data_IF_735645978651
#
_entry.id   IF_735645978651
#
_cell.length_a   1.000
_cell.length_b   1.000
_cell.length_c   1.000
_cell.angle_alpha   90.00
_cell.angle_beta   90.00
_cell.angle_gamma   90.00
#
_symmetry.space_group_name_H-M   'P 1'
#
loop_
_entity.id
_entity.type
_entity.pdbx_description
1 polymer ?
#
# COMPACT_ATOMS: atom_id res chain seq x y z
N UNK A 1 2.78 37.02 19.13
CA UNK A 1 3.50 36.62 17.94
C UNK A 1 4.68 36.15 17.63
N UNK A 2 5.53 35.45 19.14
CA UNK A 2 6.98 34.86 18.37
C UNK A 2 6.49 33.71 18.26
N UNK A 3 5.63 32.57 18.63
CA UNK A 3 4.91 31.50 17.74
C UNK A 3 4.78 31.19 16.47
N UNK A 4 4.46 32.22 15.92
CA UNK A 4 4.37 31.80 14.21
C UNK A 4 5.62 32.74 13.52
N UNK A 5 6.40 33.03 14.36
CA UNK A 5 7.94 33.77 13.92
C UNK A 5 8.46 32.29 13.53
N UNK A 6 8.27 31.77 14.67
CA UNK A 6 9.45 30.08 15.17
C UNK A 6 9.43 29.18 13.96
N UNK A 7 7.70 29.22 13.44
CA UNK A 7 7.12 28.26 13.03
C UNK A 7 7.70 28.77 11.16
N UNK A 8 7.63 29.53 10.85
CA UNK A 8 8.43 30.33 9.31
C UNK A 8 9.70 29.91 9.23
N UNK A 9 10.33 30.43 10.18
CA UNK A 9 12.02 30.01 10.01
C UNK A 9 12.23 28.74 10.48
N UNK A 10 11.55 27.23 10.91
CA UNK A 10 11.78 25.96 10.78
C UNK A 10 11.24 25.72 9.99
N UNK A 11 9.75 26.55 8.83
CA UNK A 11 9.24 25.93 7.59
C UNK A 11 10.67 25.82 6.51
N UNK A 12 11.36 27.39 6.61
CA UNK A 12 12.19 27.86 5.65
C UNK A 12 13.71 26.87 5.81
N UNK A 13 13.93 26.31 7.21
CA UNK A 13 14.91 25.81 7.08
C UNK A 13 14.84 23.84 6.56
N UNK A 14 13.52 23.29 6.61
CA UNK A 14 12.84 22.31 6.28
C UNK A 14 13.07 22.38 4.75
N UNK A 15 12.37 23.67 3.97
CA UNK A 15 12.90 23.95 2.64
C UNK A 15 14.24 23.52 1.71
N UNK A 16 15.01 24.64 2.67
CA UNK A 16 16.61 24.46 2.00
C UNK A 16 16.93 23.19 2.09
N UNK A 17 16.65 22.31 3.30
CA UNK A 17 17.49 21.19 3.48
C UNK A 17 16.67 20.02 2.23
N UNK A 18 15.31 20.21 2.00
CA UNK A 18 14.92 19.43 0.69
C UNK A 18 15.22 19.97 -0.54
N UNK A 19 15.60 20.79 -0.52
CA UNK A 19 16.50 21.43 -1.86
C UNK A 19 17.75 20.64 -1.65
N UNK A 20 18.80 20.86 -1.33
CA UNK A 20 19.84 20.38 -1.03
C UNK A 20 19.73 19.01 -0.79
N UNK A 21 19.18 18.14 0.05
CA UNK A 21 19.00 16.85 -0.65
C UNK A 21 18.55 16.38 -1.49
N UNK A 22 17.62 17.01 -2.08
CA UNK A 22 17.06 16.56 -3.61
C UNK A 22 18.29 16.76 -4.54
N UNK A 23 18.83 18.20 -4.74
CA UNK A 23 20.30 17.95 -5.47
C UNK A 23 21.31 17.46 -5.45
N UNK A 24 21.54 16.57 -4.22
CA UNK A 24 22.50 16.16 -4.02
C UNK A 24 22.00 14.50 -4.19
N UNK A 25 20.80 14.52 -4.37
CA UNK A 25 20.36 12.82 -5.29
C UNK A 25 20.38 12.91 -6.35
N UNK A 26 20.06 14.02 -7.14
CA UNK A 26 19.71 14.37 -8.74
C UNK A 26 21.68 14.20 -9.22
N UNK A 27 22.68 14.53 -8.44
CA UNK A 27 23.80 14.35 -8.82
C UNK A 27 25.14 12.92 -8.41
N UNK A 28 23.86 12.00 -7.98
CA UNK A 28 24.34 10.48 -8.09
C UNK A 28 24.78 10.20 -9.07
N UNK A 29 25.72 9.73 -9.90
CA UNK A 29 26.54 8.95 -11.05
C UNK A 29 26.54 7.21 -10.39
N UNK A 30 26.04 6.92 -12.19
CA UNK A 30 26.22 5.33 -11.88
C UNK A 30 27.43 4.74 -11.22
N UNK A 31 28.64 5.32 -11.28
CA UNK A 31 29.27 5.05 -10.54
C UNK A 31 29.82 5.17 -8.56
N UNK A 32 28.42 6.19 -8.21
CA UNK A 32 28.57 6.54 -6.72
C UNK A 32 28.47 5.01 -6.13
N UNK A 33 29.15 4.86 -4.86
CA UNK A 33 28.99 3.90 -3.99
C UNK A 33 27.57 3.39 -3.13
N UNK A 34 26.90 2.27 -3.16
CA UNK A 34 25.84 1.78 -2.43
C UNK A 34 26.13 2.83 -0.87
N UNK A 35 27.29 2.61 -0.05
CA UNK A 35 27.14 3.31 1.19
C UNK A 35 26.44 5.11 0.59
N UNK A 36 27.43 5.30 -0.05
CA UNK A 36 27.27 7.41 -0.61
C UNK A 36 25.73 7.10 -1.28
N UNK A 37 24.96 6.42 -1.58
CA UNK A 37 23.61 6.48 -2.00
C UNK A 37 22.78 6.12 -0.69
N UNK A 38 22.88 4.98 0.15
CA UNK A 38 22.08 4.80 1.29
C UNK A 38 21.97 6.20 2.28
N UNK A 39 23.36 6.57 2.37
CA UNK A 39 23.71 7.99 3.37
C UNK A 39 22.70 9.54 2.84
N UNK A 40 22.62 9.04 1.33
CA UNK A 40 21.88 10.80 0.85
C UNK A 40 20.81 10.25 1.04
N UNK A 41 20.28 9.14 0.39
CA UNK A 41 18.45 8.81 0.57
C UNK A 41 18.36 8.70 2.11
N UNK A 42 18.64 8.01 3.05
CA UNK A 42 18.36 8.39 4.44
C UNK A 42 18.43 9.74 5.23
N UNK A 43 19.41 10.77 4.57
CA UNK A 43 19.17 12.19 5.00
C UNK A 43 17.69 12.76 4.13
N UNK A 44 17.53 12.19 3.16
CA UNK A 44 16.81 12.90 2.16
C UNK A 44 15.04 11.89 3.01
N UNK A 45 15.58 11.01 3.70
CA UNK A 45 14.10 10.20 4.70
C UNK A 45 13.73 10.64 5.90
N UNK A 46 14.61 11.00 6.15
CA UNK A 46 14.37 11.78 7.79
C UNK A 46 14.31 13.31 7.64
N UNK A 47 14.75 13.87 6.24
CA UNK A 47 13.80 15.78 6.48
C UNK A 47 12.02 15.43 5.75
N UNK A 48 11.97 14.28 4.85
CA UNK A 48 10.41 14.28 4.26
C UNK A 48 9.75 13.58 5.51
N UNK A 49 9.98 12.99 6.34
CA UNK A 49 9.52 12.71 7.71
C UNK A 49 9.08 13.55 8.39
N UNK A 50 9.72 14.49 8.99
CA UNK A 50 9.56 15.81 9.40
C UNK A 50 8.77 16.79 9.16
N UNK A 51 8.51 17.06 7.37
CA UNK A 51 7.83 17.88 6.84
C UNK A 51 6.35 17.71 7.11
N UNK A 52 5.86 16.10 7.01
CA UNK A 52 4.18 15.85 7.62
C UNK A 52 4.37 16.13 9.23
N UNK A 53 5.27 16.50 9.89
CA UNK A 53 4.55 16.65 11.42
C UNK A 53 4.73 17.88 11.63
N UNK A 54 4.82 18.81 10.80
CA UNK A 54 4.86 19.90 10.29
C UNK A 54 3.54 21.29 10.35
N UNK A 55 2.73 21.76 11.58
CA UNK A 55 1.61 22.44 11.47
C UNK A 55 1.60 23.77 10.30
N UNK A 56 1.00 23.53 9.33
CA UNK A 56 1.48 24.78 8.11
C UNK A 56 1.17 24.16 6.89
N UNK A 57 0.82 24.54 5.53
CA UNK A 57 0.05 24.44 4.74
C UNK A 57 1.38 23.71 3.81
N UNK A 58 1.24 22.15 3.62
CA UNK A 58 2.65 21.81 2.69
C UNK A 58 2.26 21.98 1.34
N UNK A 59 1.41 22.98 1.13
CA UNK A 59 1.30 23.17 -0.27
C UNK A 59 2.78 24.32 -1.04
N UNK A 60 3.36 24.46 0.51
CA UNK A 60 4.11 25.98 0.15
C UNK A 60 5.35 24.83 -0.04
N UNK A 61 5.55 23.81 0.18
CA UNK A 61 7.59 23.10 0.30
C UNK A 61 7.24 22.20 -1.22
N UNK A 62 6.21 22.73 -1.99
CA UNK A 62 5.89 22.05 -3.26
C UNK A 62 7.06 21.79 -3.99
N UNK A 63 7.77 23.41 -4.34
CA UNK A 63 8.53 23.51 -5.14
C UNK A 63 10.19 23.06 -4.26
N UNK A 64 10.04 23.01 -3.00
CA UNK A 64 11.23 22.17 -2.21
C UNK A 64 11.43 20.72 -2.34
N UNK A 65 10.29 20.22 -2.34
CA UNK A 65 9.88 18.42 -2.91
C UNK A 65 10.40 18.18 -4.19
N UNK A 66 10.39 18.92 -5.32
CA UNK A 66 10.61 18.85 -6.24
C UNK A 66 11.98 18.49 -6.91
N UNK A 67 13.18 18.49 -6.55
CA UNK A 67 14.41 17.59 -6.81
C UNK A 67 14.62 16.78 -6.04
N UNK A 68 13.83 16.10 -4.86
CA UNK A 68 13.94 15.21 -4.38
C UNK A 68 12.93 13.92 -5.20
N UNK A 69 11.57 14.52 -5.54
CA UNK A 69 10.59 13.76 -6.10
C UNK A 69 11.46 13.07 -7.78
N UNK A 70 11.55 14.22 -8.30
CA UNK A 70 12.47 14.14 -9.93
C UNK A 70 13.40 13.17 -9.32
N UNK A 71 14.42 12.94 -8.21
CA UNK A 71 15.36 12.05 -8.27
C UNK A 71 15.02 10.49 -8.07
N UNK A 72 13.59 10.76 -7.11
CA UNK A 72 13.55 9.28 -6.29
C UNK A 72 12.94 8.13 -7.80
N UNK A 73 12.28 8.92 -8.89
CA UNK A 73 11.53 7.85 -9.99
C UNK A 73 12.74 8.10 -11.10
N UNK A 74 13.83 7.89 -10.92
CA UNK A 74 15.04 8.08 -11.61
C UNK A 74 15.15 6.45 -11.47
N UNK A 75 15.19 5.98 -13.02
CA UNK A 75 15.67 4.25 -12.87
C UNK A 75 17.10 3.97 -12.21
N UNK A 76 18.08 4.98 -12.33
CA UNK A 76 19.30 4.65 -10.98
C UNK A 76 18.77 4.07 -9.48
N UNK A 77 17.48 4.77 -9.01
CA UNK A 77 17.23 5.00 -7.57
C UNK A 77 16.01 3.62 -7.73
N UNK A 78 15.17 3.95 -8.59
CA UNK A 78 13.91 3.06 -8.32
C UNK A 78 13.91 1.60 -9.11
N UNK A 79 14.70 1.47 -10.25
CA UNK A 79 15.77 0.13 -10.37
C UNK A 79 16.68 -0.21 -10.02
N UNK A 80 17.04 -0.12 -8.85
CA UNK A 80 18.49 -0.43 -7.79
C UNK A 80 18.65 -1.78 -7.93
N UNK A 81 19.88 -2.55 -7.58
CA UNK A 81 19.81 -3.94 -7.15
C UNK A 81 20.17 -4.17 -6.03
N UNK A 82 20.54 -3.25 -4.91
CA UNK A 82 20.58 -3.19 -3.65
C UNK A 82 19.27 -2.99 -2.93
N UNK A 83 18.99 -4.26 -1.84
CA UNK A 83 17.54 -4.08 -1.15
C UNK A 83 17.29 -3.26 -0.51
N UNK A 84 18.67 -2.98 0.20
CA UNK A 84 18.24 -1.51 1.11
C UNK A 84 18.13 -0.13 0.60
N UNK A 85 18.59 -0.01 -0.66
CA UNK A 85 19.12 1.48 -1.22
C UNK A 85 17.10 1.73 -1.83
N UNK A 86 16.54 -0.27 -2.41
CA UNK A 86 15.03 -0.32 -2.68
C UNK A 86 14.35 -0.05 -2.02
N UNK A 87 14.09 -0.44 -0.26
CA UNK A 87 13.16 -0.09 0.84
C UNK A 87 13.69 1.61 1.33
N UNK A 88 14.54 1.77 0.92
CA UNK A 88 14.84 3.51 1.53
C UNK A 88 14.32 4.40 0.71
N UNK A 89 14.51 3.60 -0.75
CA UNK A 89 13.22 4.43 -1.99
C UNK A 89 12.37 4.38 -1.59
N UNK A 90 11.46 3.42 -1.82
CA UNK A 90 10.23 3.26 -1.36
C UNK A 90 9.75 4.07 -0.03
N UNK A 91 10.34 4.19 1.04
CA UNK A 91 10.17 4.97 2.32
C UNK A 91 9.66 6.48 1.42
N UNK A 92 10.94 6.62 1.02
CA UNK A 92 10.85 8.33 0.54
C UNK A 92 9.79 8.46 -0.09
N UNK A 93 9.48 7.72 -1.33
CA UNK A 93 8.56 7.82 -2.00
C UNK A 93 7.10 7.78 -1.69
N UNK A 94 6.88 7.13 -0.60
CA UNK A 94 5.69 6.98 0.72
C UNK A 94 5.78 8.40 0.95
N UNK A 95 6.45 8.86 1.76
CA UNK A 95 6.54 10.19 2.26
C UNK A 95 6.41 11.29 1.20
N UNK A 96 6.98 11.38 0.17
CA UNK A 96 6.44 11.89 -1.38
C UNK A 96 4.93 12.14 -1.17
N UNK A 97 4.39 11.17 -1.38
CA UNK A 97 2.64 10.61 -1.72
C UNK A 97 1.82 11.20 -0.63
N UNK A 98 2.07 10.92 1.01
CA UNK A 98 1.73 11.41 1.68
C UNK A 98 1.99 13.15 1.79
N UNK A 99 2.94 13.50 1.76
CA UNK A 99 3.05 15.16 1.93
C UNK A 99 2.32 15.69 0.79
N UNK A 100 2.10 15.37 -0.61
CA UNK A 100 1.25 15.66 -1.60
C UNK A 100 0.10 15.61 -1.77
N UNK A 101 -0.68 14.50 -0.90
CA UNK A 101 -1.78 14.14 -0.93
C UNK A 101 -2.89 15.54 -0.76
N UNK A 102 -4.17 15.34 -1.49
CA UNK A 102 -4.08 14.54 -2.11
C UNK A 102 -4.05 14.54 -3.25
N UNK A 103 -2.87 15.85 -3.79
CA UNK A 103 -2.38 15.71 -5.28
C UNK A 103 -1.51 14.47 -5.46
N UNK A 104 -1.65 13.69 -6.21
CA UNK A 104 -0.76 12.89 -6.90
C UNK A 104 0.16 13.14 -7.26
N UNK A 105 1.27 12.87 -6.91
CA UNK A 105 2.76 13.26 -7.43
C UNK A 105 3.50 13.05 -8.11
N UNK A 106 3.11 11.98 -8.98
CA UNK A 106 3.79 11.51 -9.91
C UNK A 106 3.12 11.36 -11.44
N UNK A 107 3.43 10.83 -12.81
CA UNK A 107 2.52 10.76 -13.87
C UNK A 107 2.17 8.50 -13.40
N UNK A 108 1.29 8.53 -13.98
CA UNK A 108 0.72 7.48 -14.13
C UNK A 108 1.92 6.23 -14.64
N UNK A 109 2.58 6.33 -15.28
CA UNK A 109 3.77 5.14 -15.85
C UNK A 109 4.36 4.92 -14.28
N UNK A 110 4.71 6.12 -13.47
CA UNK A 110 5.65 6.82 -12.94
C UNK A 110 5.21 5.53 -11.32
N UNK A 111 3.91 6.46 -11.42
CA UNK A 111 2.90 5.46 -10.19
C UNK A 111 2.96 4.24 -10.28
N UNK A 112 2.95 3.72 -11.28
CA UNK A 112 2.58 1.99 -11.84
C UNK A 112 4.61 1.66 -11.09
N UNK A 113 5.15 2.11 -11.51
CA UNK A 113 6.80 1.64 -11.43
C UNK A 113 7.03 2.29 -9.83
N UNK A 114 6.40 2.59 -8.99
CA UNK A 114 6.62 2.92 -7.39
C UNK A 114 5.99 2.20 -6.69
N UNK A 115 4.36 1.41 -7.10
CA UNK A 115 3.78 0.63 -6.61
C UNK A 115 4.46 -0.70 -6.88
N UNK A 116 5.07 -0.81 -8.12
CA UNK A 116 5.81 -2.00 -7.87
C UNK A 116 6.98 -1.76 -7.02
N UNK A 117 7.76 -1.30 -6.86
CA UNK A 117 8.62 -0.84 -5.58
C UNK A 117 8.27 -1.72 -4.69
N UNK A 118 7.05 -0.93 -4.11
CA UNK A 118 6.33 -1.27 -2.92
C UNK A 118 6.11 -2.28 -2.92
N UNK A 119 5.47 -3.44 -3.77
CA UNK A 119 5.17 -4.85 -3.17
C UNK A 119 6.80 -5.44 -3.73
N UNK A 120 7.81 -4.83 -4.19
CA UNK A 120 8.74 -6.07 -4.18
C UNK A 120 9.45 -5.64 -2.26
N UNK A 121 9.29 -4.63 -1.67
CA UNK A 121 9.73 -3.62 -0.72
C UNK A 121 8.93 -4.99 0.65
N UNK A 122 7.37 -5.19 0.79
CA UNK A 122 6.61 -5.81 0.98
C UNK A 122 6.84 -7.06 1.33
N UNK A 123 7.07 -8.20 -0.39
CA UNK A 123 7.50 -9.70 -0.39
C UNK A 123 8.81 -9.60 0.68
N UNK A 124 9.21 -8.91 0.28
CA UNK A 124 11.17 -8.80 0.78
C UNK A 124 10.89 -8.75 2.26
N UNK A 125 10.27 -7.71 2.79
CA UNK A 125 10.84 -7.24 4.08
C UNK A 125 9.65 -7.61 5.23
N UNK A 126 8.65 -8.02 4.79
CA UNK A 126 7.34 -7.81 6.01
C UNK A 126 7.98 -9.67 6.93
N UNK A 127 8.41 -10.52 6.51
CA UNK A 127 8.62 -11.51 6.88
C UNK A 127 9.72 -11.60 7.69
N UNK A 128 10.30 -10.35 7.93
CA UNK A 128 11.49 -10.36 8.74
C UNK A 128 11.19 -9.58 10.42
N UNK A 129 10.00 -9.77 10.49
CA UNK A 129 9.59 -8.84 11.97
C UNK A 129 10.04 -8.33 12.64
N UNK A 130 11.15 -7.23 12.40
CA UNK A 130 12.07 -6.69 13.60
C UNK A 130 13.51 -5.80 12.55
N UNK A 131 13.76 -4.49 12.77
CA UNK A 131 14.91 -3.87 12.07
C UNK A 131 13.91 -3.02 11.09
N UNK A 132 14.71 -1.78 10.68
CA UNK A 132 14.33 -0.46 10.34
C UNK A 132 13.60 -0.75 8.78
N UNK A 133 14.04 -1.52 8.07
CA UNK A 133 13.26 -1.85 7.16
C UNK A 133 12.33 -2.88 6.74
N UNK A 134 11.90 -3.40 7.92
CA UNK A 134 10.57 -3.91 8.40
C UNK A 134 9.80 -3.03 8.38
N UNK A 135 10.03 -1.80 9.84
CA UNK A 135 9.49 -1.11 9.84
C UNK A 135 9.44 0.16 8.71
N UNK A 136 10.13 0.27 7.96
CA UNK A 136 9.41 0.61 6.43
C UNK A 136 8.35 0.27 5.51
N UNK A 137 8.95 -1.24 5.93
CA UNK A 137 7.31 -2.13 5.02
C UNK A 137 6.64 -1.72 5.44
N UNK A 138 6.44 -1.56 6.50
CA UNK A 138 5.15 -1.90 7.62
C UNK A 138 4.43 -0.34 7.34
N UNK A 139 5.05 0.70 7.68
CA UNK A 139 4.16 1.95 7.57
C UNK A 139 3.62 2.48 6.32
N UNK A 140 4.64 1.41 5.16
CA UNK A 140 4.11 0.98 3.80
C UNK A 140 2.70 1.11 3.38
N UNK A 141 2.98 -0.22 4.12
CA UNK A 141 1.59 -0.83 3.78
C UNK A 141 0.72 -0.33 4.69
N UNK A 142 0.61 0.24 6.11
CA UNK A 142 -0.13 0.74 6.79
C UNK A 142 -0.92 2.10 5.86
N UNK A 143 0.21 2.86 5.28
CA UNK A 143 -0.35 3.62 4.32
C UNK A 143 -1.29 3.76 3.06
N UNK A 144 -0.80 2.54 2.72
CA UNK A 144 -1.46 1.87 1.48
C UNK A 144 -2.94 1.71 1.89
N UNK A 145 -3.28 1.59 2.92
CA UNK A 145 -4.94 1.38 3.39
C UNK A 145 -5.50 2.65 4.11
N UNK A 146 -4.42 3.10 5.26
CA UNK A 146 -5.05 4.49 6.01
C UNK A 146 -4.95 5.53 4.95
N UNK A 147 -3.88 5.73 4.58
CA UNK A 147 -3.54 6.77 3.39
C UNK A 147 -4.47 6.61 1.88
N UNK A 148 -4.88 5.53 2.11
CA UNK A 148 -6.07 5.56 0.79
C UNK A 148 -5.04 5.42 -0.50
N UNK A 149 -3.42 4.90 -0.12
CA UNK A 149 -2.84 5.20 -1.53
C UNK A 149 -3.31 4.05 -2.43
N UNK A 150 -4.05 3.14 -2.02
CA UNK A 150 -4.35 2.14 -2.56
C UNK A 150 -4.96 2.34 -3.74
N UNK A 151 -6.02 3.35 -3.60
CA UNK A 151 -7.13 4.02 -4.34
C UNK A 151 -6.66 4.49 -5.87
N UNK A 152 -5.20 5.14 -5.81
CA UNK A 152 -4.29 5.29 -6.90
C UNK A 152 -3.96 4.26 -7.54
N UNK A 153 -3.83 3.46 -7.06
CA UNK A 153 -3.64 1.79 -7.31
C UNK A 153 -4.53 1.19 -8.10
N UNK A 154 -5.83 1.17 -8.06
CA UNK A 154 -7.19 0.87 -8.66
C UNK A 154 -7.20 1.75 -9.62
N UNK A 155 -7.00 3.09 -9.77
CA UNK A 155 -7.37 4.10 -10.67
C UNK A 155 -5.73 4.29 -12.19
N UNK A 156 -5.01 2.84 -11.72
CA UNK A 156 -4.09 2.84 -13.02
C UNK A 156 -4.07 1.81 -14.10
N UNK A 157 -5.44 1.25 -14.00
CA UNK A 157 -5.44 0.00 -15.14
C UNK A 157 -4.84 -1.48 -14.70
N UNK A 158 -4.20 -0.94 -13.47
CA UNK A 158 -2.72 -2.46 -13.00
C UNK A 158 -3.73 -3.51 -12.08
N UNK A 159 -5.02 -4.06 -12.87
CA UNK A 159 -5.89 -5.02 -12.44
C UNK A 159 -5.02 -6.30 -11.63
N UNK A 160 -3.93 -7.19 -12.51
CA UNK A 160 -3.01 -8.61 -12.45
C UNK A 160 -2.07 -7.73 -11.13
N UNK A 161 -1.88 -6.71 -10.70
CA UNK A 161 -0.80 -6.12 -9.57
C UNK A 161 -2.00 -6.44 -8.11
N UNK A 162 -2.97 -5.77 -8.31
CA UNK A 162 -4.53 -5.90 -7.57
C UNK A 162 -4.11 -7.51 -6.81
N UNK A 163 -4.44 -8.53 -7.87
CA UNK A 163 -4.78 -9.72 -7.17
C UNK A 163 -3.68 -10.15 -7.21
N UNK A 164 -2.33 -10.06 -6.95
CA UNK A 164 -0.99 -10.19 -6.91
C UNK A 164 -1.02 -10.16 -5.60
N UNK A 165 -1.54 -8.62 -5.32
CA UNK A 165 -1.38 -8.49 -4.01
C UNK A 165 -2.22 -9.13 -2.79
N UNK A 166 -3.35 -9.24 -3.54
CA UNK A 166 -4.12 -10.15 -2.49
C UNK A 166 -3.06 -11.99 -2.62
N UNK A 167 -3.45 -12.08 -3.48
CA UNK A 167 -2.57 -13.65 -3.41
C UNK A 167 -1.20 -13.37 -2.40
N UNK A 168 -0.49 -12.47 -2.38
CA UNK A 168 0.57 -11.87 -1.21
C UNK A 168 0.15 -12.29 -0.14
N UNK A 169 -0.85 -11.14 0.35
CA UNK A 169 -1.26 -11.43 1.60
C UNK A 169 -1.63 -12.36 2.25
N UNK A 170 -2.53 -13.71 1.22
CA UNK A 170 -3.00 -14.61 1.81
C UNK A 170 -1.70 -15.62 1.93
N UNK A 171 -0.75 -15.49 1.13
CA UNK A 171 0.22 -16.16 1.35
C UNK A 171 1.34 -16.06 2.32
N UNK A 172 1.20 -15.09 2.31
CA UNK A 172 2.28 -14.44 3.38
C UNK A 172 1.98 -14.17 5.06
N UNK A 173 0.43 -14.24 5.55
CA UNK A 173 0.06 -13.76 6.92
C UNK A 173 0.27 -15.06 7.30
N UNK A 174 0.70 -14.70 9.02
CA UNK A 174 1.24 -15.57 9.58
C UNK A 174 1.22 -15.44 11.18
N UNK A 175 0.98 -16.64 12.06
CA UNK A 175 0.59 -16.41 13.18
C UNK A 175 1.58 -15.56 14.18
N UNK A 176 2.81 -15.48 13.82
CA UNK A 176 3.70 -14.64 14.16
C UNK A 176 3.85 -12.90 13.75
N UNK A 177 3.20 -12.64 12.76
CA UNK A 177 3.16 -11.39 12.56
C UNK A 177 2.38 -10.79 13.52
N UNK A 178 3.19 -9.46 13.83
CA UNK A 178 2.23 -8.59 15.00
C UNK A 178 0.23 -8.43 14.79
N UNK A 179 -0.59 -8.18 15.31
CA UNK A 179 -1.79 -8.57 15.27
C UNK A 179 -1.93 -6.82 14.15
N UNK A 180 -1.13 -5.88 14.22
CA UNK A 180 -1.35 -4.61 13.40
C UNK A 180 -1.04 -4.84 12.14
N UNK A 181 -0.41 -5.98 11.60
CA UNK A 181 -0.24 -6.54 9.96
C UNK A 181 -1.13 -7.13 9.33
N UNK A 182 -2.27 -8.17 9.94
CA UNK A 182 -3.28 -8.76 9.79
C UNK A 182 -4.18 -7.22 9.68
N UNK A 183 -4.57 -6.05 10.64
CA UNK A 183 -5.14 -5.03 10.17
C UNK A 183 -5.52 -4.50 9.12
N UNK A 184 -3.51 -4.20 9.17
CA UNK A 184 -3.36 -3.28 7.75
C UNK A 184 -3.72 -3.97 5.90
N UNK A 185 -3.34 -5.15 6.37
CA UNK A 185 -3.91 -5.81 5.33
C UNK A 185 -5.28 -6.28 4.97
N UNK A 186 -6.04 -6.80 5.60
CA UNK A 186 -7.52 -6.21 6.08
C UNK A 186 -8.23 -4.98 5.57
N UNK A 187 -7.47 -4.24 5.84
CA UNK A 187 -7.83 -2.35 5.69
C UNK A 187 -7.81 -2.19 4.37
N UNK A 188 -6.56 -2.61 3.73
CA UNK A 188 -6.18 -2.35 2.09
C UNK A 188 -7.00 -3.59 1.32
N UNK A 189 -7.29 -4.60 1.37
CA UNK A 189 -8.56 -5.49 0.90
C UNK A 189 -9.68 -5.02 0.82
N UNK A 190 -10.40 -4.61 2.09
CA UNK A 190 -11.44 -4.15 2.43
C UNK A 190 -11.64 -3.13 1.32
N UNK A 191 -10.58 -2.10 1.52
CA UNK A 191 -10.80 -0.49 0.33
C UNK A 191 -10.91 -1.00 -0.96
N UNK A 192 -10.18 -1.58 -1.22
CA UNK A 192 -10.05 -2.37 -2.65
C UNK A 192 -11.73 -2.48 -3.37
N UNK A 193 -11.85 -3.43 -2.72
CA UNK A 193 -13.48 -4.44 -2.67
C UNK A 193 -14.70 -2.76 -2.84
N UNK A 194 -14.40 -2.65 -1.59
CA UNK A 194 -15.61 -1.76 -1.56
C UNK A 194 -15.67 0.00 -2.32
N UNK A 195 -14.59 0.10 -2.91
CA UNK A 195 -14.32 0.94 -4.36
C UNK A 195 -14.60 0.74 -5.27
N UNK A 196 -14.26 -0.73 -5.47
CA UNK A 196 -14.13 -0.90 -6.94
C UNK A 196 -15.64 -0.62 -7.62
N UNK A 197 -15.77 -0.23 -8.75
CA UNK A 197 -17.33 -0.34 -9.60
C UNK A 197 -17.20 -1.75 -9.62
N UNK A 198 -16.74 -2.88 -9.92
CA UNK A 198 -17.40 -4.09 -10.16
C UNK A 198 -15.88 -5.00 -10.00
N UNK A 199 -16.56 -5.81 -8.96
CA UNK A 199 -15.46 -7.29 -8.15
C UNK A 199 -15.23 -8.14 -9.64
N UNK A 200 -14.40 -8.06 -10.10
CA UNK A 200 -13.71 -9.43 -11.31
C UNK A 200 -13.85 -10.69 -10.29
N UNK A 201 -13.53 -11.84 -11.28
CA UNK A 201 -13.45 -13.06 -11.18
C UNK A 201 -12.14 -13.03 -10.53
N UNK A 202 -10.96 -12.69 -11.07
CA UNK A 202 -9.92 -12.50 -10.58
C UNK A 202 -9.38 -12.79 -9.49
N UNK A 203 -10.07 -10.98 -9.08
CA UNK A 203 -10.15 -10.58 -7.86
C UNK A 203 -10.45 -11.61 -6.74
N UNK A 204 -12.15 -11.99 -7.37
CA UNK A 204 -12.46 -13.04 -6.16
C UNK A 204 -11.92 -14.16 -5.79
N UNK A 205 -11.38 -14.70 -7.21
CA UNK A 205 -10.91 -16.05 -7.04
C UNK A 205 -9.41 -16.20 -5.46
N UNK A 206 -8.65 -15.38 -5.50
CA UNK A 206 -7.67 -15.28 -4.06
C UNK A 206 -9.03 -15.54 -2.61
N UNK A 207 -9.92 -14.70 -2.80
CA UNK A 207 -10.75 -14.77 -1.60
C UNK A 207 -11.41 -15.93 -1.43
N UNK A 208 -12.08 -16.52 -2.55
CA UNK A 208 -12.61 -17.64 -2.23
C UNK A 208 -11.45 -18.90 -1.81
N UNK A 209 -10.44 -18.83 -2.78
CA UNK A 209 -9.36 -19.56 -1.99
C UNK A 209 -9.25 -20.28 -0.71
N UNK A 210 -8.92 -18.33 -0.61
CA UNK A 210 -8.69 -18.09 1.29
C UNK A 210 -9.78 -19.10 2.03
N UNK A 211 -11.06 -18.79 1.72
CA UNK A 211 -12.26 -19.24 3.02
C UNK A 211 -12.40 -20.58 2.44
N UNK A 212 -11.98 -21.71 2.08
CA UNK A 212 -12.09 -22.75 2.00
C UNK A 212 -11.95 -23.79 3.22
N UNK A 213 -12.90 -24.90 2.95
CA UNK A 213 -12.56 -25.66 4.72
C UNK A 213 -11.36 -26.43 4.56
N UNK A 214 -11.09 -26.53 3.59
CA UNK A 214 -9.68 -27.39 3.87
C UNK A 214 -8.80 -26.44 3.83
N UNK A 215 -8.33 -24.92 3.84
CA UNK A 215 -7.62 -24.35 4.19
C UNK A 215 -8.08 -23.18 5.49
N UNK A 216 -8.78 -24.06 6.07
CA UNK A 216 -9.02 -23.74 7.75
C UNK A 216 -8.09 -24.26 8.19
N UNK A 217 -7.41 -25.69 8.19
CA UNK A 217 -6.55 -25.82 9.22
C UNK A 217 -4.87 -26.31 8.55
N UNK A 218 -5.27 -25.70 7.00
CA UNK A 218 -3.09 -25.76 6.17
C UNK A 218 -2.89 -24.06 7.05
N UNK A 219 -3.90 -22.78 6.65
CA UNK A 219 -3.62 -21.76 6.94
C UNK A 219 -4.88 -21.00 7.38
N UNK A 220 -4.52 -21.28 8.75
CA UNK A 220 -5.49 -20.83 9.49
C UNK A 220 -5.80 -19.32 9.87
N UNK A 221 -4.52 -18.76 9.94
CA UNK A 221 -4.35 -17.11 9.93
C UNK A 221 -5.08 -16.37 8.03
N UNK A 222 -4.63 -16.74 7.25
CA UNK A 222 -4.91 -16.44 5.91
C UNK A 222 -6.58 -17.11 6.12
N UNK A 223 -7.06 -18.50 6.15
CA UNK A 223 -8.64 -18.16 6.27
C UNK A 223 -9.34 -17.17 7.12
N UNK A 224 -8.46 -17.05 8.56
CA UNK A 224 -9.64 -15.71 9.31
C UNK A 224 -9.39 -14.54 8.38
N UNK A 225 -8.26 -14.25 8.24
CA UNK A 225 -7.99 -12.93 6.93
C UNK A 225 -9.20 -12.74 5.72
N UNK A 226 -9.88 -14.14 5.30
CA UNK A 226 -9.94 -14.23 4.01
C UNK A 226 -11.56 -13.94 4.78
N UNK A 227 -12.16 -14.50 5.89
CA UNK A 227 -13.05 -14.50 6.36
C UNK A 227 -13.74 -12.80 6.87
N UNK A 228 -12.67 -11.93 7.52
CA UNK A 228 -12.71 -10.74 8.16
C UNK A 228 -13.43 -10.26 6.88
N UNK A 229 -12.46 -10.24 5.52
CA UNK A 229 -12.90 -9.45 4.41
C UNK A 229 -14.00 -9.81 3.73
N UNK A 230 -14.77 -10.92 3.71
CA UNK A 230 -16.50 -11.20 3.42
C UNK A 230 -17.36 -10.87 4.35
N UNK A 231 -16.66 -10.57 5.78
CA UNK A 231 -17.69 -10.17 6.52
C UNK A 231 -17.74 -8.53 6.49
N UNK A 232 -16.47 -7.94 6.28
CA UNK A 232 -16.79 -6.36 6.10
C UNK A 232 -17.37 -6.19 4.84
N UNK A 233 -16.97 -6.81 3.69
CA UNK A 233 -17.71 -6.69 2.27
C UNK A 233 -18.38 -7.02 2.11
N UNK A 234 -19.34 -7.58 2.52
CA UNK A 234 -20.53 -8.57 2.44
C UNK A 234 -21.87 -7.75 1.58
N UNK A 235 -22.37 -6.67 1.57
CA UNK A 235 -22.97 -5.86 0.83
C UNK A 235 -22.58 -5.62 -0.84
N UNK A 236 -20.94 -5.79 -0.44
CA UNK A 236 -20.46 -5.43 -1.84
C UNK A 236 -19.73 -6.63 -2.72
N UNK A 237 -19.75 -7.76 -2.25
CA UNK A 237 -19.41 -8.90 -2.79
C UNK A 237 -20.32 -9.87 -2.95
N UNK A 238 -21.79 -9.65 -2.13
CA UNK A 238 -22.69 -10.95 -2.45
C UNK A 238 -23.64 -10.97 -4.07
N UNK A 239 -23.08 -9.88 -4.88
CA UNK A 239 -23.81 -9.79 -6.28
C UNK A 239 -22.94 -11.02 -6.88
N UNK A 240 -21.61 -10.50 -6.92
CA UNK A 240 -20.81 -11.13 -7.63
C UNK A 240 -20.70 -12.81 -6.66
N UNK A 241 -20.45 -12.99 -5.87
CA UNK A 241 -19.81 -14.35 -5.23
C UNK A 241 -21.63 -15.23 -6.14
N UNK A 242 -22.54 -14.95 -6.20
CA UNK A 242 -23.88 -15.50 -6.36
C UNK A 242 -23.60 -15.70 -8.25
N UNK A 243 -22.74 -15.46 -8.78
CA UNK A 243 -22.18 -15.34 -10.51
C UNK A 243 -21.46 -16.06 -10.24
N UNK A 244 -20.28 -16.05 -9.44
CA UNK A 244 -19.18 -16.82 -9.44
C UNK A 244 -19.60 -18.31 -9.33
N UNK A 245 -20.16 -18.45 -7.83
CA UNK A 245 -20.66 -19.43 -8.17
C UNK A 245 -21.22 -20.38 -8.78
N UNK A 246 -22.30 -19.52 -10.31
CA UNK A 246 -22.36 -20.43 -11.24
C UNK A 246 -21.81 -20.33 -12.08
N UNK A 247 -20.75 -20.08 -12.73
CA UNK A 247 -20.05 -19.70 -13.37
C UNK A 247 -18.73 -20.54 -13.11
N UNK A 248 -17.95 -20.31 -12.46
CA UNK A 248 -17.23 -21.83 -11.94
C UNK A 248 -17.78 -23.00 -11.43
N UNK A 249 -18.80 -22.83 -11.40
CA UNK A 249 -19.09 -24.46 -10.67
C UNK A 249 -19.50 -24.75 -9.51
N UNK A 250 -19.20 -23.44 -8.70
CA UNK A 250 -18.64 -24.05 -7.09
C UNK A 250 -19.63 -24.68 -6.04
N UNK A 251 -19.11 -25.77 -5.53
CA UNK A 251 -19.85 -26.18 -4.39
C UNK A 251 -19.89 -25.56 -3.02
N UNK A 252 -20.80 -24.41 -3.11
CA UNK A 252 -20.76 -23.73 -1.79
C UNK A 252 -20.99 -24.61 0.00
N UNK A 253 -21.10 -26.05 -0.05
CA UNK A 253 -20.72 -26.47 0.65
C UNK A 253 -19.19 -26.56 1.61
N UNK A 254 -18.44 -26.34 0.25
CA UNK A 254 -17.08 -26.67 0.23
C UNK A 254 -16.24 -25.26 0.80
N UNK A 255 -17.32 -24.53 1.37
CA UNK A 255 -16.29 -22.87 1.77
C UNK A 255 -17.39 -22.54 3.48
N UNK A 256 -16.22 -21.32 3.71
CA UNK A 256 -16.68 -21.00 5.61
C UNK A 256 -18.08 -20.65 4.83
N UNK A 257 -18.83 -20.87 6.10
CA UNK A 257 -20.28 -20.22 6.82
C UNK A 257 -20.98 -18.86 6.17
N UNK A 258 -19.70 -17.88 5.89
CA UNK A 258 -20.06 -16.38 5.79
C UNK A 258 -20.53 -16.63 3.96
N UNK A 259 -19.44 -17.29 3.13
CA UNK A 259 -20.06 -17.50 1.29
C UNK A 259 -21.19 -18.08 1.24
N UNK A 260 -21.52 -19.35 1.98
CA UNK A 260 -22.98 -20.15 2.45
C UNK A 260 -24.13 -19.21 2.16
N UNK A 261 -24.12 -18.17 3.57
CA UNK A 261 -25.07 -17.46 3.68
C UNK A 261 -25.37 -16.18 2.75
N UNK A 262 -23.95 -15.44 1.96
CA UNK A 262 -24.12 -14.29 0.66
C UNK A 262 -24.85 -15.15 -0.04
N UNK A 263 -24.57 -16.22 -0.70
CA UNK A 263 -25.26 -16.88 -1.60
C UNK A 263 -26.84 -17.72 -1.89
N UNK A 264 -27.29 -17.65 -0.03
CA UNK A 264 -28.54 -17.59 0.48
C UNK A 264 -29.19 -16.88 0.35
N UNK A 265 -28.75 -15.53 0.87
CA UNK A 265 -29.94 -14.45 1.19
C UNK A 265 -30.37 -13.81 -0.42
N UNK A 266 -31.53 -14.04 -0.58
CA UNK A 266 -32.48 -13.62 -1.23
C UNK A 266 -32.70 -11.96 -0.48
N UNK A 267 -32.98 -11.28 -1.91
CA UNK A 267 -33.43 -9.91 -1.28
C UNK A 267 -34.46 -9.60 -0.66
N UNK A 268 -34.28 -9.29 0.75
CA UNK A 268 -35.42 -8.81 1.47
C UNK A 268 -35.75 -7.07 1.25
N UNK A 269 -35.77 -7.21 -0.11
CA UNK A 269 -35.82 -5.46 -0.54
C UNK A 269 -36.88 -5.55 -1.39
N UNK A 270 -37.64 -6.11 -1.77
CA UNK A 270 -39.26 -6.22 -1.83
C UNK A 270 -40.93 -6.20 -1.56
N UNK A 271 -39.83 -5.77 -0.57
CA UNK A 271 -41.67 -6.02 0.29
C UNK A 271 -41.73 -4.88 1.20
N UNK A 272 -41.25 -3.17 0.76
CA UNK A 272 -42.17 -2.16 1.74
C UNK A 272 -41.76 -1.24 0.57
N UNK A 273 -42.20 -0.92 -0.78
CA UNK A 273 -42.74 -0.16 -1.44
C UNK A 273 -44.33 -0.86 -1.85
#
# INVERSE_FOLDING_TARGET
MGASANADVVLREIEDELIVAGTNLLKLRFSSSCDEVIARLLRAEAILKRVGQVKGSPMLMKKALFPIMTALIKDKLLKHRDENVQVIVASCLNQATRITAPQQPYMDDQMRDMFGLFMVVLRGQLSRLTGDNYDRAVKILHFMGLGRTVLIMMDLDIDQMIVDMFQFFFDTISPNYPPVIFQYMEDVMTLVIEESDEVSLELLTPLLDSVRMDNKNVSPVSWELGKAVFEKCSTKLQPYLKEAVKKMNLEVSDYAEIVVSLCTTENMVCLLT
#
